data_IF_762506443774
#
_entry.id   IF_762506443774
#
_cell.length_a   1.000
_cell.length_b   1.000
_cell.length_c   1.000
_cell.angle_alpha   90.00
_cell.angle_beta   90.00
_cell.angle_gamma   90.00
#
_symmetry.space_group_name_H-M   'P 1'
#
loop_
_entity.id
_entity.type
_entity.pdbx_description
1 polymer ?
#
# COMPACT_ATOMS: atom_id res chain seq x y z
N UNK A 1 9.43 9.80 5.30
CA UNK A 1 11.03 10.39 5.06
C UNK A 1 10.89 11.38 3.57
N UNK A 2 10.48 10.62 2.52
CA UNK A 2 10.82 11.53 1.19
C UNK A 2 10.06 13.13 1.31
N UNK A 3 9.02 13.47 2.86
CA UNK A 3 8.91 15.13 2.64
C UNK A 3 9.73 15.49 3.06
N UNK A 4 10.70 15.23 4.18
CA UNK A 4 11.92 15.60 4.54
C UNK A 4 12.65 15.53 3.87
N UNK A 5 13.39 14.78 2.78
CA UNK A 5 14.06 14.83 1.82
C UNK A 5 13.71 15.96 0.93
N UNK A 6 12.05 16.19 0.19
CA UNK A 6 11.92 17.50 -0.66
C UNK A 6 11.52 18.58 -0.27
N UNK A 7 11.48 18.59 1.37
CA UNK A 7 11.67 19.66 2.18
C UNK A 7 13.36 20.80 2.41
N UNK A 8 14.25 19.55 2.04
CA UNK A 8 15.28 19.58 2.04
C UNK A 8 16.30 19.91 0.75
N UNK A 9 15.95 20.29 -0.36
CA UNK A 9 16.15 19.74 -1.86
C UNK A 9 16.52 19.44 -2.22
N UNK A 10 16.66 18.11 -1.74
CA UNK A 10 17.75 16.67 -2.14
C UNK A 10 16.64 15.48 -3.05
N UNK A 11 16.19 16.38 -3.99
CA UNK A 11 15.10 15.80 -5.26
C UNK A 11 15.65 14.79 -5.78
N UNK A 12 17.58 14.71 -6.18
CA UNK A 12 17.65 13.30 -6.46
C UNK A 12 17.67 11.89 -5.55
N UNK A 13 17.77 12.48 -4.17
CA UNK A 13 17.64 11.23 -3.53
C UNK A 13 16.21 11.10 -2.98
N UNK A 14 15.68 12.02 -2.98
CA UNK A 14 14.36 11.81 -2.69
C UNK A 14 13.37 11.22 -3.95
N UNK A 15 13.82 11.16 -5.34
CA UNK A 15 13.73 10.32 -6.28
C UNK A 15 14.04 8.73 -6.40
N UNK A 16 15.32 8.46 -5.54
CA UNK A 16 15.90 7.33 -5.54
C UNK A 16 15.29 6.12 -4.20
N UNK A 17 14.64 7.23 -3.28
CA UNK A 17 13.54 6.59 -2.55
C UNK A 17 12.36 6.33 -3.00
N UNK A 18 11.94 6.93 -3.87
CA UNK A 18 10.44 6.85 -4.42
C UNK A 18 10.51 5.68 -5.46
N UNK A 19 11.79 5.57 -6.08
CA UNK A 19 11.65 4.44 -6.90
C UNK A 19 11.72 2.96 -6.75
N UNK A 20 12.09 2.49 -5.31
CA UNK A 20 11.09 1.36 -4.70
C UNK A 20 9.95 1.17 -4.22
N UNK A 21 9.35 -0.20 -5.20
CA UNK A 21 8.47 -0.47 -4.71
C UNK A 21 8.21 -1.57 -3.42
N UNK A 22 9.11 -1.15 -2.58
CA UNK A 22 9.30 -1.51 -1.15
C UNK A 22 8.70 -0.42 -0.61
N UNK A 23 9.27 0.91 -0.24
CA UNK A 23 8.85 1.86 0.11
C UNK A 23 7.50 2.24 0.03
N UNK A 24 6.94 2.13 -1.11
CA UNK A 24 5.56 2.55 -1.84
C UNK A 24 4.86 1.55 -0.50
N UNK A 25 4.36 0.47 -0.73
CA UNK A 25 4.35 -0.43 0.62
C UNK A 25 4.21 -0.06 1.69
N UNK A 26 5.53 0.36 2.37
CA UNK A 26 5.68 0.61 4.08
C UNK A 26 4.72 2.09 3.86
N UNK A 27 5.07 3.49 3.00
CA UNK A 27 4.02 4.25 3.01
C UNK A 27 2.97 4.21 2.85
N UNK A 28 2.01 3.62 2.02
CA UNK A 28 0.88 3.62 1.84
C UNK A 28 0.17 2.71 3.03
N UNK A 29 0.68 1.70 3.80
CA UNK A 29 0.26 1.44 5.23
C UNK A 29 0.77 2.19 5.88
N UNK A 30 1.37 3.27 6.08
CA UNK A 30 1.69 3.81 7.14
C UNK A 30 0.62 5.09 6.76
N UNK A 31 -0.29 5.29 5.72
CA UNK A 31 -1.52 6.18 5.81
C UNK A 31 -2.72 5.49 6.29
N UNK A 32 -2.34 4.19 5.66
CA UNK A 32 -3.75 3.51 6.19
C UNK A 32 -4.00 3.29 7.59
N UNK A 33 -3.06 2.98 8.25
CA UNK A 33 -3.01 2.78 9.84
C UNK A 33 -3.38 4.36 10.74
N UNK A 34 -2.98 5.59 9.57
CA UNK A 34 -3.70 7.02 10.49
C UNK A 34 -4.57 7.68 9.96
N UNK A 35 -5.59 6.22 9.76
CA UNK A 35 -7.11 6.32 8.84
C UNK A 35 -7.12 7.76 7.75
N UNK A 36 -5.79 7.68 6.60
CA UNK A 36 -6.00 8.67 5.43
C UNK A 36 -5.97 7.85 4.05
N UNK A 37 -7.36 7.17 4.06
CA UNK A 37 -7.24 6.38 2.74
C UNK A 37 -7.20 7.02 1.76
N UNK A 38 -7.29 8.16 1.15
CA UNK A 38 -7.38 9.10 0.24
C UNK A 38 -5.64 9.22 -0.17
N UNK A 39 -5.05 9.64 0.48
CA UNK A 39 -3.23 10.08 0.60
C UNK A 39 -2.97 8.76 0.26
N UNK A 40 -3.12 7.43 0.68
CA UNK A 40 -2.49 6.06 0.39
C UNK A 40 -2.82 6.00 -0.09
N UNK A 41 -4.30 5.89 -1.49
CA UNK A 41 -4.48 5.38 -2.76
C UNK A 41 -3.86 6.59 -3.66
N UNK A 42 -3.28 7.87 -3.66
CA UNK A 42 -2.38 8.73 -4.19
C UNK A 42 -1.26 7.64 -4.61
N UNK A 43 -0.86 7.21 -3.14
CA UNK A 43 0.82 6.76 -3.70
C UNK A 43 0.77 5.32 -3.91
N UNK A 44 -0.04 4.60 -4.21
CA UNK A 44 -0.78 3.01 -4.57
C UNK A 44 -1.00 4.29 -5.86
N UNK A 45 -1.47 4.21 -6.46
CA UNK A 45 -1.48 4.93 -8.09
C UNK A 45 -0.02 4.92 -8.80
N UNK A 46 0.47 5.96 -7.77
CA UNK A 46 1.81 6.00 -8.20
C UNK A 46 2.69 5.06 -7.82
N UNK A 47 2.91 4.03 -7.43
CA UNK A 47 3.49 2.61 -7.16
C UNK A 47 3.13 1.85 -8.34
N UNK A 48 1.70 1.85 -8.95
CA UNK A 48 1.50 1.20 -10.11
C UNK A 48 1.95 1.82 -11.52
N UNK A 49 2.39 3.04 -11.24
CA UNK A 49 2.91 4.20 -12.47
C UNK A 49 4.38 3.74 -12.72
N UNK A 50 4.92 2.98 -11.67
CA UNK A 50 6.74 2.99 -11.50
C UNK A 50 6.87 1.71 -12.46
N UNK A 51 8.09 2.39 -13.24
CA UNK A 51 8.72 1.71 -14.40
C UNK A 51 9.33 0.06 -13.87
N UNK A 52 9.60 0.02 -12.73
CA UNK A 52 10.07 -1.10 -12.15
C UNK A 52 8.72 -2.07 -12.17
N UNK A 53 9.58 -3.39 -12.21
CA UNK A 53 9.01 -4.45 -12.21
C UNK A 53 7.75 -4.67 -10.82
N UNK A 54 6.68 -4.90 -11.11
CA UNK A 54 5.95 -4.87 -9.67
C UNK A 54 6.08 -6.19 -8.90
N UNK A 55 6.16 -5.52 -7.41
CA UNK A 55 6.66 -6.70 -6.35
C UNK A 55 5.36 -7.14 -5.73
N UNK A 56 5.26 -8.40 -5.09
CA UNK A 56 3.44 -8.79 -5.15
C UNK A 56 3.78 -8.90 -3.32
N UNK A 57 4.49 -8.29 -2.50
CA UNK A 57 4.58 -7.83 -1.43
C UNK A 57 4.33 -6.41 -0.71
N UNK A 58 4.32 -5.43 -1.58
CA UNK A 58 4.08 -4.01 -1.32
C UNK A 58 2.34 -4.06 -1.50
N UNK A 59 2.00 -4.80 -2.64
CA UNK A 59 0.47 -5.02 -2.62
C UNK A 59 -0.32 -5.75 -1.05
N UNK A 60 0.37 -7.15 -0.80
CA UNK A 60 0.09 -7.67 0.65
C UNK A 60 0.05 -6.84 1.58
N UNK A 61 0.89 -6.01 1.95
CA UNK A 61 1.49 -5.14 3.09
C UNK A 61 0.23 -4.39 2.98
N UNK A 62 -0.22 -3.81 1.85
CA UNK A 62 -1.29 -2.57 1.62
C UNK A 62 -3.03 -2.89 1.65
N UNK A 63 -3.00 -4.54 1.10
CA UNK A 63 -4.23 -5.12 1.54
C UNK A 63 -4.54 -5.43 3.12
N UNK A 64 -3.45 -5.72 4.08
CA UNK A 64 -3.75 -5.77 5.20
C UNK A 64 -4.18 -4.94 5.74
N UNK A 65 -3.95 -3.86 5.06
CA UNK A 65 -3.90 -2.21 5.72
C UNK A 65 -5.59 -1.31 5.34
N UNK A 66 -6.42 -2.45 4.20
CA UNK A 66 -7.36 -1.74 4.12
C UNK A 66 -8.51 -3.13 4.13
N UNK A 67 -8.42 -3.39 5.72
CA UNK A 67 -9.48 -4.22 6.28
C UNK A 67 -10.74 -3.88 6.22
N UNK A 68 -10.39 -2.46 7.37
CA UNK A 68 -11.72 -1.70 7.36
C UNK A 68 -12.35 -1.19 5.79
N UNK A 69 -11.66 -1.33 4.95
CA UNK A 69 -12.25 -0.54 3.85
C UNK A 69 -12.16 -1.79 2.66
N UNK A 70 -13.23 -2.29 2.71
CA UNK A 70 -13.78 -4.13 1.68
C UNK A 70 -13.60 -3.30 0.27
N UNK A 71 -14.14 -1.69 -0.40
CA UNK A 71 -14.18 -2.01 -1.75
C UNK A 71 -12.86 -1.39 -2.45
N UNK A 72 -12.13 -0.68 -1.63
CA UNK A 72 -10.43 -0.44 -1.82
C UNK A 72 -10.03 -1.69 -2.15
N UNK A 73 -10.07 -2.57 -0.74
CA UNK A 73 -9.39 -3.87 -0.73
C UNK A 73 -9.64 -4.73 -1.54
N UNK A 74 -10.82 -4.85 -2.48
CA UNK A 74 -11.31 -5.96 -3.20
C UNK A 74 -10.71 -5.24 -4.66
N UNK A 75 -10.51 -3.46 -5.18
CA UNK A 75 -9.76 -3.02 -6.10
C UNK A 75 -8.34 -3.52 -6.25
N UNK A 76 -7.62 -3.00 -4.97
CA UNK A 76 -6.24 -3.87 -4.99
C UNK A 76 -5.89 -5.48 -4.90
N UNK A 77 -7.37 -5.79 -4.57
CA UNK A 77 -7.05 -7.65 -4.93
C UNK A 77 -7.32 -7.87 -5.83
N UNK A 78 -7.83 -7.46 -7.18
CA UNK A 78 -8.04 -7.40 -8.47
C UNK A 78 -6.70 -7.46 -9.20
N UNK A 79 -6.76 -5.99 -8.99
CA UNK A 79 -5.21 -5.14 -9.42
C UNK A 79 -4.16 -6.72 -9.07
N UNK A 80 -3.68 -6.76 -7.82
CA UNK A 80 -2.88 -7.95 -7.37
C UNK A 80 -2.89 -9.41 -8.44
N UNK A 81 -4.05 -9.81 -8.11
CA UNK A 81 -4.40 -11.12 -9.06
C UNK A 81 -4.25 -10.75 -10.86
N UNK A 82 -4.54 -9.60 -11.50
CA UNK A 82 -4.07 -9.47 -12.57
C UNK A 82 -2.73 -9.62 -13.18
N UNK A 83 -1.94 -9.15 -11.89
CA UNK A 83 -0.30 -9.07 -12.16
C UNK A 83 0.56 -10.35 -11.65
N UNK A 84 0.11 -10.79 -10.67
CA UNK A 84 0.18 -12.04 -10.07
C UNK A 84 -0.35 -13.43 -9.97
N UNK A 85 -1.51 -14.16 -11.36
CA UNK A 85 -2.29 -14.85 -11.41
C UNK A 85 -2.16 -15.98 -10.89
N UNK A 86 -1.09 -16.78 -10.98
CA UNK A 86 -0.80 -17.87 -9.63
C UNK A 86 -0.97 -17.96 -7.97
N UNK A 87 -0.85 -16.55 -7.92
CA UNK A 87 -0.96 -15.78 -6.68
C UNK A 87 -2.41 -15.68 -6.12
N UNK A 88 -2.46 -16.49 -4.60
CA UNK A 88 -3.99 -16.26 -3.51
C UNK A 88 -3.76 -15.28 -2.77
N UNK A 89 -4.87 -14.21 -2.53
CA UNK A 89 -4.90 -13.77 -1.11
C UNK A 89 -6.13 -14.09 -0.32
N UNK A 90 -5.02 -14.64 0.90
CA UNK A 90 -6.13 -14.63 1.97
C UNK A 90 -7.38 -14.03 2.68
N UNK A 91 -8.22 -14.20 2.46
CA UNK A 91 -9.41 -13.57 2.92
C UNK A 91 -9.50 -14.25 4.52
N UNK A 92 -9.09 -12.91 5.42
CA UNK A 92 -9.81 -13.76 6.98
C UNK A 92 -11.24 -13.29 6.74
N UNK A 93 -11.94 -14.34 7.43
CA UNK A 93 -13.76 -14.45 7.82
C UNK A 93 -13.75 -13.28 8.04
N UNK A 94 -14.97 -12.59 7.99
CA UNK A 94 -15.48 -11.42 8.38
C UNK A 94 -15.41 -10.56 10.31
N UNK A 95 -15.98 -11.98 11.19
CA UNK A 95 -15.97 -12.70 11.95
C UNK A 95 -14.44 -12.02 12.80
N UNK A 96 -13.68 -12.31 12.19
CA UNK A 96 -12.39 -11.62 12.40
C UNK A 96 -11.73 -10.06 13.26
N UNK A 97 -12.59 -9.20 12.60
CA UNK A 97 -12.65 -8.02 12.30
C UNK A 97 -13.06 -7.46 13.73
N UNK A 98 -13.99 -8.21 14.18
CA UNK A 98 -14.71 -7.82 15.96
C UNK A 98 -13.61 -8.48 16.74
N UNK A 99 -12.57 -7.37 17.07
CA UNK A 99 -11.82 -7.64 17.95
C UNK A 99 -10.85 -6.77 18.48
N UNK A 100 -10.84 -5.75 18.52
CA UNK A 100 -9.96 -4.51 19.15
C UNK A 100 -10.40 -3.23 19.88
N UNK A 101 -11.84 -3.91 20.66
CA UNK A 101 -11.97 -2.91 22.10
C UNK A 101 -11.20 -3.43 23.12
N UNK A 102 -9.58 -3.39 23.21
CA UNK A 102 -9.14 -3.81 24.93
C UNK A 102 -9.56 -2.09 25.32
N UNK A 103 -9.51 -1.90 26.00
CA UNK A 103 -10.07 -0.80 27.10
C UNK A 103 -9.43 -0.27 27.85
#
# INVERSE_FOLDING_TARGET
>A
MLMMLARNKKVDEAKRVWEDQHTFGDITRAFLDSLLPSEAMDIYDEMRLSPDPPISLPFRVILKGLLTYPELREKIKDDFLELFPDMFVYDPPEDLFEHEDWG
#
